data_IF_447121302139
#
_entry.id   IF_447121302139
#
_cell.length_a   1.000
_cell.length_b   1.000
_cell.length_c   1.000
_cell.angle_alpha   90.00
_cell.angle_beta   90.00
_cell.angle_gamma   90.00
#
_symmetry.space_group_name_H-M   'P 1'
#
loop_
_entity.id
_entity.type
_entity.pdbx_description
1 polymer ?
#
# COMPACT_ATOMS: atom_id res chain seq x y z
N UNK A 1 -14.62 11.51 -4.96
CA UNK A 1 -13.98 10.80 -6.41
C UNK A 1 -14.46 9.68 -6.91
N UNK A 2 -14.31 9.66 -8.02
CA UNK A 2 -14.28 8.25 -8.67
C UNK A 2 -12.65 7.52 -8.90
N UNK A 3 -12.51 6.80 -9.04
CA UNK A 3 -11.43 5.86 -9.05
C UNK A 3 -9.95 6.67 -9.69
N UNK A 4 -10.24 7.06 -10.88
CA UNK A 4 -9.14 7.68 -11.33
C UNK A 4 -8.90 9.13 -10.71
N UNK A 5 -9.28 9.71 -10.26
CA UNK A 5 -9.00 10.94 -8.83
C UNK A 5 -8.30 10.65 -7.89
N UNK A 6 -8.95 9.29 -7.32
CA UNK A 6 -8.06 8.69 -6.06
C UNK A 6 -6.89 8.18 -7.00
N UNK A 7 -6.28 7.75 -8.03
CA UNK A 7 -5.14 7.47 -8.54
C UNK A 7 -4.38 8.75 -9.09
N UNK A 8 -4.69 9.75 -9.28
CA UNK A 8 -3.91 11.29 -9.44
C UNK A 8 -3.97 11.60 -8.36
N UNK A 9 -4.63 11.81 -7.46
CA UNK A 9 -4.05 12.19 -5.81
C UNK A 9 -2.94 11.31 -5.23
N UNK A 10 -2.66 10.13 -5.38
CA UNK A 10 -1.77 8.75 -4.79
C UNK A 10 -0.66 9.36 -5.44
N UNK A 11 -0.57 9.30 -6.86
CA UNK A 11 0.62 9.44 -7.86
C UNK A 11 0.91 10.87 -8.31
N UNK A 12 0.17 11.63 -7.68
CA UNK A 12 0.67 12.96 -7.49
C UNK A 12 2.05 13.64 -6.99
N UNK A 13 2.21 12.43 -5.52
CA UNK A 13 3.07 12.90 -4.96
C UNK A 13 4.74 12.39 -5.58
N UNK A 14 6.14 13.30 -5.14
CA UNK A 14 7.35 12.88 -5.87
C UNK A 14 7.02 11.33 -5.32
N UNK A 15 7.90 10.31 -5.95
CA UNK A 15 8.25 9.20 -5.32
C UNK A 15 9.78 9.17 -4.58
N UNK A 16 10.40 10.27 -5.42
CA UNK A 16 11.71 10.68 -4.77
C UNK A 16 11.21 11.17 -2.95
N UNK A 17 10.05 11.59 -2.41
CA UNK A 17 9.75 12.33 -1.39
C UNK A 17 9.99 11.32 -0.41
N UNK A 18 10.27 11.76 0.93
CA UNK A 18 10.33 10.21 1.90
C UNK A 18 8.35 10.07 2.08
N UNK A 19 7.96 9.06 2.81
CA UNK A 19 6.80 8.51 3.16
C UNK A 19 5.99 9.45 3.83
N UNK A 20 6.61 10.12 4.94
CA UNK A 20 5.75 11.53 5.24
C UNK A 20 6.00 12.36 4.75
N UNK A 21 6.35 13.14 4.02
CA UNK A 21 6.34 14.37 2.92
C UNK A 21 5.49 13.63 1.76
N UNK A 22 5.16 12.73 1.40
CA UNK A 22 4.14 12.07 0.31
C UNK A 22 2.70 12.11 1.20
N UNK A 23 2.76 11.93 1.96
CA UNK A 23 1.72 11.53 2.78
C UNK A 23 0.89 13.24 3.37
N UNK A 24 1.80 14.19 4.07
CA UNK A 24 1.81 15.51 4.67
C UNK A 24 1.05 16.27 3.05
N UNK A 25 1.74 16.12 1.74
CA UNK A 25 1.35 16.32 0.56
C UNK A 25 -0.17 16.39 0.01
N UNK A 26 -0.26 14.90 0.43
CA UNK A 26 -1.42 14.09 0.26
C UNK A 26 -3.08 14.48 1.17
N UNK A 27 -2.05 15.21 2.31
CA UNK A 27 -3.57 15.75 3.52
C UNK A 27 -3.40 17.02 3.21
N UNK A 28 -2.40 18.34 2.69
CA UNK A 28 -2.59 19.20 2.08
C UNK A 28 -4.14 19.35 0.99
N UNK A 29 -3.58 18.17 -0.29
CA UNK A 29 -4.12 18.33 -1.26
C UNK A 29 -5.80 17.75 -1.01
N UNK A 30 -5.91 16.66 0.23
CA UNK A 30 -7.35 16.35 0.41
C UNK A 30 -7.95 17.46 1.14
N UNK A 31 -7.24 18.12 2.23
CA UNK A 31 -8.39 19.16 2.75
C UNK A 31 -8.51 20.62 1.77
N UNK A 32 -7.87 20.32 0.52
CA UNK A 32 -8.58 21.67 -0.27
C UNK A 32 -10.12 20.62 -1.09
N UNK A 33 -10.51 19.68 -0.77
CA UNK A 33 -11.88 19.03 -1.45
C UNK A 33 -12.79 18.86 -0.49
N UNK A 34 -13.76 18.87 -0.99
CA UNK A 34 -15.09 19.04 -0.19
C UNK A 34 -15.13 17.52 0.62
N UNK A 35 -15.45 17.66 1.89
CA UNK A 35 -15.60 16.85 2.66
C UNK A 35 -16.37 15.38 1.94
N UNK A 36 -17.14 15.23 1.01
CA UNK A 36 -17.78 14.03 0.36
C UNK A 36 -16.80 13.35 -0.35
N UNK A 37 -15.93 14.17 -0.95
CA UNK A 37 -14.67 13.92 -1.76
C UNK A 37 -13.75 13.41 -0.88
N UNK A 38 -13.17 13.83 0.11
CA UNK A 38 -11.86 13.27 1.40
C UNK A 38 -12.91 12.19 1.90
N UNK A 39 -13.79 11.77 2.24
CA UNK A 39 -14.58 10.38 1.88
C UNK A 39 -14.54 9.69 1.41
N UNK A 40 -15.03 9.95 0.32
CA UNK A 40 -14.94 9.02 -1.10
C UNK A 40 -13.22 8.98 -1.24
N UNK A 41 -12.21 9.65 -1.19
CA UNK A 41 -10.76 8.92 -0.66
C UNK A 41 -10.63 7.97 -0.07
N UNK A 42 -11.23 7.95 0.85
CA UNK A 42 -10.97 6.50 1.99
C UNK A 42 -11.98 5.57 1.30
N UNK A 43 -13.46 5.30 0.99
CA UNK A 43 -13.48 4.19 0.44
C UNK A 43 -13.04 3.69 -0.75
N UNK A 44 -12.00 4.81 -1.61
CA UNK A 44 -11.58 3.98 -2.78
C UNK A 44 -10.27 3.30 -2.01
N UNK A 45 -9.55 4.12 -1.20
CA UNK A 45 -8.11 3.69 -0.18
C UNK A 45 -8.51 2.25 -0.51
N UNK A 46 -9.35 1.83 0.42
CA UNK A 46 -10.22 0.30 0.86
C UNK A 46 -10.48 -0.60 -0.25
N UNK A 47 -11.09 0.56 -1.38
CA UNK A 47 -11.30 -0.42 -2.53
C UNK A 47 -10.37 -1.26 -3.34
N UNK A 48 -9.14 -0.44 -3.54
CA UNK A 48 -7.85 -0.90 -4.39
C UNK A 48 -7.53 -1.57 -2.99
N UNK A 49 -7.36 -1.89 -1.65
CA UNK A 49 -6.99 -2.42 -0.80
C UNK A 49 -7.28 -3.77 -0.49
N UNK A 50 -8.46 -3.99 -1.02
CA UNK A 50 -8.95 -5.50 -0.62
C UNK A 50 -8.88 -6.37 -1.34
N UNK A 51 -8.29 -5.94 -2.75
CA UNK A 51 -7.95 -7.36 -3.61
C UNK A 51 -6.25 -7.91 -3.99
N UNK A 52 -5.53 -7.10 -2.99
CA UNK A 52 -4.60 -7.41 -2.65
C UNK A 52 -4.38 -8.37 -1.35
N UNK A 53 -5.61 -8.43 -0.65
CA UNK A 53 -5.53 -9.35 0.56
C UNK A 53 -5.30 -10.72 0.24
N UNK A 54 -4.06 -11.26 -0.33
CA UNK A 54 -4.11 -12.31 -0.73
C UNK A 54 -3.21 -13.60 -0.12
N UNK A 55 -3.18 -14.92 -0.28
CA UNK A 55 -2.20 -15.63 -0.19
C UNK A 55 -0.42 -15.15 -1.32
N UNK A 56 -0.71 -14.74 -2.60
CA UNK A 56 0.61 -13.86 -3.17
C UNK A 56 0.75 -13.06 -3.23
N UNK A 57 0.30 -11.83 -2.22
CA UNK A 57 0.74 -10.86 -1.93
C UNK A 57 1.57 -10.88 -0.93
N UNK A 58 1.34 -11.83 0.02
CA UNK A 58 1.79 -12.31 1.81
C UNK A 58 3.17 -12.90 1.26
N UNK A 59 3.22 -13.60 0.04
CA UNK A 59 4.51 -14.53 -0.36
C UNK A 59 5.67 -13.50 -0.94
N UNK A 60 4.79 -12.38 -1.99
CA UNK A 60 5.74 -11.46 -2.62
C UNK A 60 6.20 -10.34 -1.21
N UNK A 61 5.26 -10.13 0.08
CA UNK A 61 6.13 -9.44 0.56
C UNK A 61 7.12 -10.35 1.68
N UNK A 62 6.90 -11.07 1.79
CA UNK A 62 7.52 -12.39 2.46
C UNK A 62 8.58 -12.44 1.44
N UNK A 63 8.97 -12.59 -0.09
CA UNK A 63 10.37 -12.57 -0.50
C UNK A 63 10.85 -10.99 -0.22
N UNK A 64 10.50 -10.25 -0.51
CA UNK A 64 10.85 -8.90 -0.20
C UNK A 64 11.22 -8.10 1.50
N UNK A 65 10.63 -8.74 1.89
CA UNK A 65 11.01 -8.50 3.83
C UNK A 65 11.57 -9.49 4.49
N UNK A 66 12.29 -10.76 3.72
CA UNK A 66 12.62 -11.94 3.88
C UNK A 66 12.40 -12.87 4.80
N UNK A 67 11.05 -12.82 4.65
CA UNK A 67 10.51 -13.22 5.94
C UNK A 67 10.14 -12.50 7.11
N UNK A 68 10.29 -11.56 7.51
CA UNK A 68 10.07 -10.71 8.32
C UNK A 68 8.84 -10.05 8.13
N UNK A 69 7.75 -10.67 8.00
CA UNK A 69 6.72 -9.73 7.69
C UNK A 69 5.71 -10.03 9.03
N UNK A 70 5.20 -8.98 9.55
CA UNK A 70 4.13 -9.17 10.71
C UNK A 70 2.85 -9.05 10.35
N UNK A 71 1.63 -9.00 11.04
CA UNK A 71 0.31 -8.65 10.96
C UNK A 71 0.34 -7.17 10.23
N UNK A 72 0.77 -6.09 10.97
CA UNK A 72 1.18 -4.63 10.37
C UNK A 72 1.55 -5.00 9.41
N UNK A 73 2.80 -5.50 9.17
CA UNK A 73 3.81 -5.31 7.76
C UNK A 73 3.32 -5.58 6.64
N UNK A 74 2.42 -6.78 6.03
CA UNK A 74 1.33 -6.64 5.25
C UNK A 74 0.83 -6.10 4.85
N UNK A 75 -0.11 -5.28 5.98
CA UNK A 75 -0.64 -3.72 5.82
C UNK A 75 -0.37 -2.69 5.46
N UNK A 76 1.18 -2.20 6.18
CA UNK A 76 2.27 -1.31 5.28
C UNK A 76 2.36 -1.73 4.16
N UNK A 77 2.81 -2.83 3.45
CA UNK A 77 3.07 -3.36 2.34
C UNK A 77 1.90 -2.79 1.08
N UNK A 78 0.88 -3.44 1.85
CA UNK A 78 -0.31 -2.96 0.51
C UNK A 78 -0.08 -1.43 0.37
N UNK A 79 -0.30 -0.50 1.30
CA UNK A 79 -0.13 1.11 1.30
C UNK A 79 1.06 1.41 0.24
N UNK A 80 2.46 0.66 0.80
CA UNK A 80 3.37 0.45 -0.06
C UNK A 80 3.22 0.56 -1.50
N UNK A 81 2.45 -0.61 -1.79
CA UNK A 81 2.08 -0.98 -3.21
C UNK A 81 1.00 -0.20 -3.80
N UNK A 82 -0.20 0.56 -3.19
CA UNK A 82 -0.74 1.65 -3.50
C UNK A 82 -0.08 2.59 -4.08
N UNK A 83 1.16 3.17 -3.40
CA UNK A 83 1.77 4.40 -2.92
C UNK A 83 2.96 4.62 -4.62
N UNK A 84 3.21 2.60 -5.00
CA UNK A 84 3.93 2.75 -6.29
C UNK A 84 2.86 3.03 -7.63
N UNK A 85 1.85 3.66 -7.37
CA UNK A 85 0.80 3.78 -8.50
C UNK A 85 0.00 2.76 -8.97
N UNK A 86 -1.17 2.77 -9.88
CA UNK A 86 -2.33 2.48 -10.76
C UNK A 86 -1.71 1.13 -11.13
N UNK A 87 -0.48 1.17 -11.66
CA UNK A 87 0.51 0.25 -12.48
C UNK A 87 0.75 -0.96 -11.91
N UNK A 88 1.26 -0.58 -10.63
CA UNK A 88 2.01 -1.33 -9.49
C UNK A 88 1.15 -2.39 -8.96
N UNK A 89 0.10 -1.86 -8.59
CA UNK A 89 -1.14 -2.10 -7.85
C UNK A 89 -1.81 -3.07 -8.68
N UNK A 90 -1.88 -2.78 -10.17
CA UNK A 90 -2.83 -3.58 -11.27
C UNK A 90 -2.16 -5.07 -11.25
N UNK A 91 -0.21 -4.79 -11.27
CA UNK A 91 0.51 -6.19 -11.22
C UNK A 91 0.25 -7.03 -9.86
N UNK A 92 0.52 -6.48 -8.60
CA UNK A 92 0.04 -6.80 -7.38
C UNK A 92 -0.91 -7.64 -7.44
N UNK A 93 -2.01 -7.23 -8.12
CA UNK A 93 -3.40 -8.35 -8.23
C UNK A 93 -3.21 -8.92 -8.87
N UNK A 94 -3.01 -8.92 -10.57
CA UNK A 94 -2.94 -9.64 -11.62
C UNK A 94 -2.24 -10.48 -12.22
N UNK A 95 -1.21 -10.21 -11.82
CA UNK A 95 0.49 -10.88 -11.87
C UNK A 95 1.26 -10.65 -11.24
N UNK A 96 1.69 -10.84 -9.95
CA UNK A 96 2.11 -10.36 -9.04
C UNK A 96 3.79 -10.82 -9.27
N UNK A 97 4.30 -11.95 -10.13
CA UNK A 97 5.35 -12.26 -10.56
C UNK A 97 6.12 -11.08 -11.52
N UNK A 98 5.58 -10.53 -12.40
CA UNK A 98 6.16 -9.27 -12.68
C UNK A 98 6.29 -7.96 -12.22
N UNK A 99 6.15 -7.95 -10.90
CA UNK A 99 6.36 -6.96 -10.08
C UNK A 99 7.74 -6.95 -9.93
N UNK A 100 8.66 -8.43 -10.39
CA UNK A 100 10.17 -8.14 -10.26
C UNK A 100 11.02 -7.45 -11.25
N UNK A 101 9.85 -7.25 -12.52
CA UNK A 101 10.28 -5.77 -13.64
C UNK A 101 10.04 -4.36 -12.95
N UNK A 102 9.86 -4.20 -11.88
CA UNK A 102 9.05 -2.94 -11.55
C UNK A 102 10.40 -2.64 -10.81
N UNK A 103 10.96 -0.81 -11.12
CA UNK A 103 11.79 0.02 -10.74
C UNK A 103 12.07 0.16 -8.93
N UNK A 104 11.14 -0.33 -8.42
CA UNK A 104 11.14 -0.24 -7.03
C UNK A 104 11.44 -1.39 -6.38
N UNK A 105 11.05 -2.91 -6.98
CA UNK A 105 11.14 -3.92 -6.59
C UNK A 105 12.93 -4.12 -6.98
N UNK A 106 13.46 -3.63 -8.08
CA UNK A 106 14.52 -3.60 -8.19
C UNK A 106 15.40 -3.50 -7.41
N UNK A 107 15.38 -1.78 -6.79
CA UNK A 107 15.41 -1.16 -6.29
C UNK A 107 15.98 -1.41 -4.86
N UNK A 108 15.02 -2.39 -4.32
CA UNK A 108 15.25 -3.26 -2.88
C UNK A 108 16.15 -4.35 -3.12
N UNK A 109 15.87 -5.13 -4.28
CA UNK A 109 16.67 -6.35 -4.03
C UNK A 109 18.42 -5.89 -4.57
N UNK A 110 18.81 -4.68 -5.06
CA UNK A 110 20.03 -4.27 -5.52
C UNK A 110 20.49 -3.61 -3.69
N UNK A 111 20.05 -3.82 -2.51
CA UNK A 111 20.42 -3.23 -1.72
C UNK A 111 20.31 -4.49 -0.91
N UNK A 112 21.52 -4.63 0.50
CA UNK A 112 21.61 -5.75 1.05
C UNK A 112 20.36 -5.12 2.20
N UNK A 113 20.10 -6.37 2.50
CA UNK A 113 18.87 -5.78 3.90
C UNK A 113 19.16 -5.11 4.91
N UNK A 114 20.44 -5.76 5.60
CA UNK A 114 21.08 -4.83 6.46
C UNK A 114 21.70 -2.92 6.36
N UNK A 115 21.24 -2.82 5.12
CA UNK A 115 21.57 -1.56 4.65
C UNK A 115 20.46 -0.72 4.63
N UNK A 116 19.03 -1.06 4.48
CA UNK A 116 17.64 -0.87 4.54
C UNK A 116 18.06 0.66 5.78
N UNK A 117 17.77 1.46 5.25
CA UNK A 117 16.91 2.98 5.83
C UNK A 117 15.72 3.04 5.97
N UNK A 118 15.00 3.95 6.84
CA UNK A 118 13.54 3.56 6.53
C UNK A 118 12.59 4.47 5.07
N UNK A 119 13.84 4.85 4.33
CA UNK A 119 13.08 5.38 3.25
C UNK A 119 13.72 4.29 2.21
N UNK A 120 13.98 2.90 2.39
CA UNK A 120 14.19 1.68 1.57
C UNK A 120 13.22 0.70 2.26
N UNK A 121 12.41 0.64 3.33
CA UNK A 121 11.47 -0.15 3.77
C UNK A 121 10.04 0.05 2.67
N UNK A 122 9.46 -0.61 2.18
CA UNK A 122 8.23 -1.03 1.37
C UNK A 122 7.20 -0.93 2.27
N UNK A 123 7.20 0.62 3.16
CA UNK A 123 5.67 0.69 4.06
C UNK A 123 5.23 1.94 3.23
N UNK A 124 4.38 2.39 4.11
CA UNK A 124 3.90 3.89 4.26
C UNK A 124 2.30 3.77 4.84
N UNK A 125 2.56 3.52 6.04
CA UNK A 125 1.44 3.51 7.50
C UNK A 125 0.44 4.97 6.95
N UNK A 126 1.82 5.52 6.94
CA UNK A 126 0.82 7.47 6.62
C UNK A 126 -0.05 7.61 5.55
N UNK A 127 -0.32 6.93 5.09
CA UNK A 127 -1.31 7.37 3.87
C UNK A 127 -2.66 6.77 4.49
N UNK A 128 -2.82 5.67 5.08
CA UNK A 128 -4.28 5.39 5.99
C UNK A 128 -4.73 6.43 7.36
N UNK A 129 -3.62 7.46 7.44
CA UNK A 129 -4.39 8.40 8.22
C UNK A 129 -4.65 10.06 7.73
N UNK A 130 -4.56 9.85 6.16
CA UNK A 130 -4.43 10.77 5.44
C UNK A 130 -6.21 11.36 5.11
N UNK A 131 -7.07 10.96 4.62
CA UNK A 131 -7.90 11.25 5.12
C UNK A 131 -8.65 11.83 6.53
N UNK A 132 -8.55 10.91 7.18
CA UNK A 132 -8.58 11.37 8.86
C UNK A 132 -7.89 12.66 9.01
N UNK A 133 -6.93 13.19 8.44
CA UNK A 133 -5.90 14.17 9.27
C UNK A 133 -6.96 15.46 8.05
N UNK A 134 -7.30 14.96 7.18
CA UNK A 134 -7.49 16.34 5.97
C UNK A 134 -8.99 16.88 6.21
N UNK A 135 -9.67 15.80 7.03
CA UNK A 135 -11.14 15.59 7.73
C UNK A 135 -11.26 16.65 8.90
N UNK A 136 -10.22 16.46 9.59
CA UNK A 136 -10.14 17.01 11.00
C UNK A 136 -9.40 18.67 10.76
N UNK A 137 -8.62 18.53 10.06
CA UNK A 137 -8.06 19.88 9.82
C UNK A 137 -9.28 20.62 9.15
N UNK A 138 -10.08 20.72 8.28
CA UNK A 138 -11.58 21.17 8.01
C UNK A 138 -12.33 21.11 9.07
N UNK A 139 -12.76 20.33 10.10
CA UNK A 139 -13.79 20.28 10.76
C UNK A 139 -13.76 20.88 12.12
N UNK A 140 -12.40 20.39 12.66
CA UNK A 140 -11.77 20.00 14.14
C UNK A 140 -12.40 19.33 14.20
N UNK A 141 -12.80 17.82 13.99
CA UNK A 141 -13.70 16.58 14.88
C UNK A 141 -12.78 15.67 14.39
N UNK A 142 -12.51 15.17 15.76
CA UNK A 142 -11.64 14.60 15.91
C UNK A 142 -12.74 12.82 15.27
N UNK A 143 -12.03 12.09 15.02
CA UNK A 143 -12.79 10.51 14.29
C UNK A 143 -14.21 10.86 13.17
N UNK A 144 -14.43 12.42 13.12
CA UNK A 144 -15.10 12.90 12.26
C UNK A 144 -15.51 12.06 11.05
N UNK A 145 -14.71 11.53 10.29
CA UNK A 145 -14.62 10.84 8.98
C UNK A 145 -14.84 9.05 9.29
N UNK A 146 -14.63 8.60 10.48
CA UNK A 146 -15.30 7.24 10.73
C UNK A 146 -17.04 6.72 10.99
N UNK A 147 -17.31 8.55 11.79
CA UNK A 147 -19.06 8.85 12.05
C UNK A 147 -19.13 8.39 10.34
N UNK A 148 -18.74 9.18 9.50
CA UNK A 148 -19.08 9.35 8.12
C UNK A 148 -19.08 8.60 7.23
N UNK A 149 -17.97 7.64 7.46
CA UNK A 149 -18.21 6.15 6.93
C UNK A 149 -19.00 5.37 7.12
N UNK A 150 -19.10 5.03 8.58
CA UNK A 150 -20.02 4.54 9.29
C UNK A 150 -21.85 4.75 9.17
N UNK A 151 -21.90 6.15 8.73
CA UNK A 151 -23.55 6.82 8.34
C UNK A 151 -23.60 5.64 7.37
N UNK A 152 -22.50 5.79 6.14
CA UNK A 152 -22.81 4.92 5.02
C UNK A 152 -22.77 3.45 4.53
N UNK A 153 -22.73 2.73 5.89
CA UNK A 153 -22.46 1.11 6.51
C UNK A 153 -21.27 0.69 5.96
N UNK A 154 -19.96 1.74 6.29
CA UNK A 154 -18.61 1.34 5.60
C UNK A 154 -17.95 1.13 6.76
N UNK A 155 -17.33 -0.04 7.24
CA UNK A 155 -16.43 -0.19 8.20
C UNK A 155 -14.92 -0.10 7.50
N UNK A 156 -14.06 0.65 7.79
CA UNK A 156 -12.91 0.64 7.15
C UNK A 156 -11.87 -0.80 7.56
N UNK A 157 -11.79 -1.36 6.79
CA UNK A 157 -10.65 -2.19 7.56
C UNK A 157 -9.57 -1.92 7.99
N UNK A 158 -8.80 -2.30 9.29
CA UNK A 158 -7.55 -2.09 9.79
C UNK A 158 -6.22 -2.87 9.96
N UNK A 159 -6.19 -4.41 9.10
CA UNK A 159 -5.35 -5.11 9.65
C UNK A 159 -5.86 -5.97 7.94
N UNK A 160 -4.68 -6.55 7.72
CA UNK A 160 -4.60 -7.33 6.11
C UNK A 160 -4.80 -8.57 6.97
N UNK A 161 -5.98 -9.37 6.08
CA UNK A 161 -6.81 -10.87 6.69
C UNK A 161 -6.33 -12.16 4.95
N UNK A 162 -5.24 -12.14 5.01
CA UNK A 162 -4.92 -12.49 3.92
C UNK A 162 -5.84 -14.07 3.49
N UNK A 163 -6.78 -14.49 3.11
CA UNK A 163 -7.14 -15.38 2.73
C UNK A 163 -6.74 -16.93 1.97
N UNK A 164 -6.51 -17.98 2.64
CA UNK A 164 -6.49 -19.23 1.67
C UNK A 164 -5.05 -20.21 2.53
N UNK A 165 -5.03 -21.40 1.60
CA UNK A 165 -3.51 -21.85 1.96
C UNK A 165 -2.22 -21.69 1.76
N UNK A 166 -1.65 -21.65 3.09
CA UNK A 166 0.23 -21.58 2.83
C UNK A 166 0.96 -22.01 1.78
N UNK A 167 1.35 -21.06 1.20
CA UNK A 167 2.28 -21.97 -0.02
C UNK A 167 3.31 -22.55 0.43
N UNK A 168 3.71 -23.60 0.08
CA UNK A 168 5.18 -24.26 0.29
C UNK A 168 6.11 -23.36 -0.40
N UNK A 169 7.73 -23.15 -0.20
CA UNK A 169 8.46 -23.18 -0.33
C UNK A 169 8.60 -22.96 -1.77
N UNK A 170 8.55 -24.39 -2.52
CA UNK A 170 8.57 -25.15 -3.70
C UNK A 170 7.48 -24.55 -5.02
N UNK A 171 6.36 -24.25 -3.79
CA UNK A 171 4.99 -23.75 -4.69
C UNK A 171 5.35 -22.13 -5.18
N UNK A 172 5.85 -21.18 -3.72
CA UNK A 172 6.49 -19.67 -4.32
C UNK A 172 7.16 -19.92 -5.66
N UNK A 173 8.55 -20.61 -5.27
CA UNK A 173 8.77 -20.70 -6.49
C UNK A 173 8.39 -20.77 -8.04
N UNK A 174 7.56 -21.81 -7.55
CA UNK A 174 6.90 -22.18 -9.03
C UNK A 174 5.91 -20.99 -9.67
N UNK A 175 5.06 -20.30 -8.61
CA UNK A 175 3.81 -19.46 -9.10
C UNK A 175 4.90 -18.24 -9.16
N UNK A 176 5.59 -17.44 -8.24
CA UNK A 176 6.41 -16.45 -8.04
C UNK A 176 7.99 -16.65 -8.87
N UNK A 177 7.97 -17.40 -9.91
CA UNK A 177 9.71 -17.82 -10.53
C UNK A 177 10.52 -16.04 -10.55
N UNK A 178 10.01 -15.50 -10.92
CA UNK A 178 10.82 -13.75 -11.17
C UNK A 178 11.23 -12.98 -10.25
N UNK A 179 10.30 -12.80 -8.78
CA UNK A 179 10.72 -12.23 -7.84
C UNK A 179 11.42 -13.49 -6.95
N UNK A 180 10.77 -14.63 -7.08
CA UNK A 180 12.16 -15.61 -5.94
C UNK A 180 13.52 -15.87 -6.50
N UNK A 181 13.96 -15.22 -8.13
CA UNK A 181 14.70 -15.47 -8.36
C UNK A 181 15.50 -13.97 -8.54
N UNK A 182 15.08 -12.78 -8.39
CA UNK A 182 15.25 -11.48 -7.99
C UNK A 182 16.00 -11.23 -6.50
N UNK A 183 15.15 -11.89 -5.43
CA UNK A 183 15.31 -11.90 -3.97
C UNK A 183 16.42 -12.93 -3.45
N UNK A 184 16.82 -13.88 -4.58
CA UNK A 184 17.60 -15.19 -4.32
C UNK A 184 19.34 -14.89 -3.91
N UNK A 185 19.62 -13.56 -4.08
CA UNK A 185 20.78 -13.26 -4.20
C UNK A 185 20.89 -12.00 -2.82
N UNK A 186 19.98 -11.46 -2.68
CA UNK A 186 19.88 -10.26 -1.76
C UNK A 186 19.98 -10.57 -0.11
N UNK A 187 20.91 -11.05 0.30
CA UNK A 187 21.15 -11.01 1.55
C UNK A 187 22.02 -10.12 2.40
#
# INVERSE_FOLDING_TARGET
MNLNGFWELVESADPTDSAAERADALVERLAQLPLDEVLEFQLRLDEVRAPLDTMATLEVAALVLRGRVSDDGLWYFHAWLIGLGRAAHALAVHDPDALADHPAFRRLAALPYREWTDADFPDWEDVDYCAERAWEAQTGEEEGLEEALLARDHDSPVTAEPEGATWTRAEVAARLPRLTALFADAT
#
